data_IF_828749814499
#
_entry.id   IF_828749814499
#
_cell.length_a   1.000
_cell.length_b   1.000
_cell.length_c   1.000
_cell.angle_alpha   90.00
_cell.angle_beta   90.00
_cell.angle_gamma   90.00
#
_symmetry.space_group_name_H-M   'P 1'
#
loop_
_entity.id
_entity.type
_entity.pdbx_description
1 polymer ?
#
# COMPACT_ATOMS: atom_id res chain seq x y z
N UNK A 1 56.47 -15.53 -10.47
CA UNK A 1 55.32 -15.68 -9.81
C UNK A 1 54.48 -14.67 -9.04
N UNK A 2 53.52 -13.93 -9.85
CA UNK A 2 52.82 -12.69 -9.52
C UNK A 2 51.91 -13.00 -8.95
N UNK A 3 51.13 -13.10 -8.02
CA UNK A 3 49.21 -13.16 -8.04
C UNK A 3 48.91 -11.63 -8.35
N UNK A 4 47.80 -11.86 -9.46
CA UNK A 4 46.72 -11.07 -9.73
C UNK A 4 46.05 -10.46 -9.00
N UNK A 5 46.58 -8.91 -8.04
CA UNK A 5 45.05 -8.38 -7.58
C UNK A 5 44.04 -8.23 -8.04
N UNK A 6 43.18 -8.93 -8.05
CA UNK A 6 41.70 -7.81 -8.70
C UNK A 6 40.96 -6.81 -7.74
N UNK A 7 40.99 -5.86 -8.69
CA UNK A 7 40.31 -4.60 -8.16
C UNK A 7 39.18 -4.55 -8.40
N UNK A 8 38.50 -4.85 -7.04
CA UNK A 8 36.86 -4.48 -6.72
C UNK A 8 36.74 -3.43 -6.45
N UNK A 9 35.70 -3.18 -7.62
CA UNK A 9 34.89 -1.14 -7.85
C UNK A 9 33.43 -1.77 -6.41
N UNK A 10 34.22 -1.24 -5.50
CA UNK A 10 32.97 -0.75 -4.25
C UNK A 10 32.78 0.12 -5.15
N UNK A 11 31.32 0.59 -5.20
CA UNK A 11 30.66 1.60 -5.72
C UNK A 11 29.99 1.84 -4.13
N UNK A 12 30.75 3.11 -3.93
CA UNK A 12 30.18 3.71 -2.87
C UNK A 12 28.95 4.79 -3.00
N UNK A 13 27.83 4.03 -2.71
CA UNK A 13 27.16 5.01 -3.19
C UNK A 13 26.49 6.08 -1.68
N UNK A 14 27.17 7.58 -2.16
CA UNK A 14 26.82 8.48 -1.21
C UNK A 14 25.72 8.17 -0.49
N UNK A 15 25.40 7.25 0.50
CA UNK A 15 24.14 7.91 1.53
C UNK A 15 24.45 9.12 2.10
N UNK A 16 23.52 10.08 1.14
CA UNK A 16 23.45 10.84 2.31
C UNK A 16 22.28 11.01 3.18
N UNK A 17 22.39 11.02 4.14
CA UNK A 17 21.34 10.81 5.45
C UNK A 17 20.87 12.46 5.70
N UNK A 18 19.89 12.67 4.84
CA UNK A 18 19.01 13.14 5.18
C UNK A 18 18.22 13.37 6.30
N UNK A 19 18.12 14.13 7.47
CA UNK A 19 17.00 14.43 8.32
C UNK A 19 15.47 14.54 8.05
N UNK A 20 14.82 13.42 8.97
CA UNK A 20 13.83 13.14 9.29
C UNK A 20 12.98 14.54 9.37
N UNK A 21 11.84 14.78 8.92
CA UNK A 21 10.94 15.74 8.54
C UNK A 21 10.90 16.66 7.66
N UNK A 22 10.07 16.20 6.18
CA UNK A 22 9.62 16.94 5.57
C UNK A 22 8.38 16.18 4.61
N UNK A 23 7.16 15.70 4.70
CA UNK A 23 6.73 15.87 3.24
C UNK A 23 7.03 16.38 1.97
N UNK A 24 8.06 17.02 1.99
CA UNK A 24 8.60 18.16 1.11
C UNK A 24 9.26 16.97 -0.23
N UNK A 25 9.85 15.62 0.84
CA UNK A 25 10.75 14.61 -0.35
C UNK A 25 10.24 13.77 -1.36
N UNK A 26 8.88 13.96 -1.47
CA UNK A 26 8.20 13.39 -2.51
C UNK A 26 7.69 14.38 -3.60
N UNK A 27 8.10 15.80 -3.34
CA UNK A 27 8.18 16.82 -4.36
C UNK A 27 9.48 17.04 -5.47
N UNK A 28 9.11 16.60 -6.65
CA UNK A 28 10.17 17.03 -8.10
C UNK A 28 10.01 17.65 -8.53
N UNK A 29 10.59 18.30 -8.81
CA UNK A 29 11.08 19.82 -10.28
C UNK A 29 10.94 19.09 -11.32
N UNK A 30 9.98 19.94 -11.91
CA UNK A 30 9.94 19.09 -13.47
C UNK A 30 10.20 20.17 -14.29
N UNK A 31 10.79 21.45 -14.12
CA UNK A 31 11.21 22.90 -14.36
C UNK A 31 11.77 22.51 -16.35
N UNK A 32 12.38 21.18 -16.43
CA UNK A 32 13.01 20.70 -17.52
C UNK A 32 12.19 20.21 -18.45
N UNK A 33 10.99 19.92 -17.98
CA UNK A 33 9.98 18.65 -18.82
C UNK A 33 8.88 19.86 -19.20
N UNK A 34 8.58 21.18 -18.62
CA UNK A 34 7.50 22.04 -18.48
C UNK A 34 7.55 22.75 -20.26
N UNK A 35 6.02 22.53 -20.93
CA UNK A 35 6.47 22.93 -22.35
C UNK A 35 7.60 22.34 -23.48
N UNK A 36 7.75 21.60 -23.10
CA UNK A 36 8.74 20.73 -24.04
C UNK A 36 8.52 19.25 -24.57
N UNK A 37 7.24 18.98 -24.93
CA UNK A 37 6.60 17.48 -25.32
C UNK A 37 7.43 16.50 -26.12
N UNK A 38 7.74 15.71 -25.44
CA UNK A 38 8.92 13.92 -26.05
C UNK A 38 9.68 14.68 -25.31
N UNK A 39 9.97 15.47 -24.50
CA UNK A 39 11.32 15.15 -23.05
C UNK A 39 10.76 14.29 -21.88
N UNK A 40 11.86 13.21 -21.60
CA UNK A 40 11.22 12.55 -20.26
C UNK A 40 12.96 12.41 -19.57
N UNK A 41 12.23 12.49 -18.26
CA UNK A 41 13.37 12.25 -17.49
C UNK A 41 13.28 10.98 -16.17
N UNK A 42 14.18 10.45 -15.80
CA UNK A 42 14.18 9.72 -14.58
C UNK A 42 14.68 9.63 -13.35
N UNK A 43 13.90 9.29 -12.28
CA UNK A 43 13.95 9.28 -10.97
C UNK A 43 13.99 7.61 -10.36
N UNK A 44 15.23 7.26 -9.95
CA UNK A 44 15.71 6.13 -9.07
C UNK A 44 15.84 6.64 -7.60
N UNK A 45 15.35 6.52 -6.97
CA UNK A 45 15.81 6.59 -5.72
C UNK A 45 14.91 6.22 -4.25
N UNK A 46 15.54 5.68 -3.39
CA UNK A 46 15.10 5.46 -1.91
C UNK A 46 15.09 6.36 -1.02
N UNK A 47 13.22 6.39 -0.49
CA UNK A 47 12.56 7.45 0.19
C UNK A 47 12.21 7.12 1.39
N UNK A 48 11.90 7.31 2.29
CA UNK A 48 11.61 7.66 3.89
C UNK A 48 9.66 7.24 2.86
N UNK A 49 9.10 6.18 3.50
CA UNK A 49 7.54 5.96 3.69
C UNK A 49 6.89 7.03 4.34
N UNK A 50 5.70 7.73 3.41
CA UNK A 50 4.98 8.78 4.83
C UNK A 50 4.08 8.20 5.34
N UNK A 51 3.43 8.92 6.17
CA UNK A 51 2.42 8.68 7.35
C UNK A 51 1.57 8.02 6.34
N UNK A 52 0.86 6.84 7.22
CA UNK A 52 -0.84 6.24 7.47
C UNK A 52 -0.76 5.49 5.77
N UNK A 53 0.45 5.25 5.11
CA UNK A 53 0.28 4.35 4.21
C UNK A 53 0.10 3.09 4.09
N UNK A 54 -1.54 3.09 4.37
CA UNK A 54 -2.19 1.29 4.31
C UNK A 54 -3.18 1.52 5.42
N UNK A 55 -3.59 0.73 5.85
CA UNK A 55 -5.33 0.36 6.65
C UNK A 55 -4.97 -0.19 8.04
N UNK A 56 -6.26 -0.15 8.50
CA UNK A 56 -5.93 -0.54 10.07
C UNK A 56 -4.88 -2.08 10.23
N UNK A 57 -5.27 -3.05 9.30
CA UNK A 57 -5.12 -4.32 9.54
C UNK A 57 -3.71 -4.32 8.94
N UNK A 58 -3.04 -3.69 7.73
CA UNK A 58 -1.92 -3.88 6.74
C UNK A 58 -1.78 -2.54 6.00
N UNK A 59 -0.18 -2.51 6.18
CA UNK A 59 0.19 -1.16 5.23
C UNK A 59 1.88 -1.18 5.35
N UNK A 60 2.58 0.05 5.40
CA UNK A 60 3.82 0.32 5.00
C UNK A 60 4.20 0.79 6.53
N UNK A 61 4.96 0.46 6.83
CA UNK A 61 5.75 1.37 8.51
C UNK A 61 5.93 3.11 7.48
N UNK A 62 5.89 3.75 8.47
CA UNK A 62 6.66 5.38 8.60
C UNK A 62 8.18 5.30 8.60
N UNK A 63 8.27 6.11 7.22
CA UNK A 63 9.95 6.23 7.40
C UNK A 63 10.71 4.70 7.11
N UNK A 64 9.59 3.97 6.67
CA UNK A 64 10.81 2.48 6.28
C UNK A 64 11.06 3.35 4.91
N UNK A 65 12.09 2.55 4.16
CA UNK A 65 12.44 2.63 2.84
C UNK A 65 11.44 2.17 1.54
N UNK A 66 11.31 2.80 0.99
CA UNK A 66 10.31 2.53 -0.71
C UNK A 66 11.47 2.92 -1.38
N UNK A 67 11.79 2.09 -2.29
CA UNK A 67 12.50 2.15 -3.57
C UNK A 67 11.42 2.59 -5.11
N UNK A 68 12.24 3.32 -5.49
CA UNK A 68 10.75 4.66 -6.06
C UNK A 68 11.81 4.31 -7.51
N UNK A 69 11.26 3.41 -8.54
CA UNK A 69 11.68 4.52 -9.86
C UNK A 69 10.74 4.38 -11.05
N UNK A 70 10.38 5.88 -11.41
CA UNK A 70 9.76 6.73 -12.17
C UNK A 70 10.39 7.44 -13.30
N UNK A 71 9.01 7.53 -14.75
CA UNK A 71 10.29 8.27 -15.49
C UNK A 71 9.11 9.04 -15.74
N UNK A 72 9.44 10.51 -16.19
CA UNK A 72 8.43 11.86 -16.40
C UNK A 72 8.62 11.91 -17.64
N UNK A 73 7.61 11.93 -18.10
CA UNK A 73 7.29 12.38 -19.84
C UNK A 73 6.54 13.76 -19.85
N UNK A 74 7.04 14.85 -20.64
CA UNK A 74 6.30 16.04 -20.99
C UNK A 74 5.58 15.43 -22.05
N UNK A 75 4.13 15.68 -21.95
CA UNK A 75 3.00 15.53 -23.31
C UNK A 75 2.52 17.19 -23.32
N UNK A 76 1.63 16.72 -23.98
CA UNK A 76 1.21 18.12 -24.30
C UNK A 76 -0.06 19.28 -23.60
N UNK A 77 -0.71 18.04 -22.90
CA UNK A 77 -1.61 18.57 -21.34
C UNK A 77 -1.40 18.44 -19.83
N UNK A 78 0.29 17.94 -19.79
CA UNK A 78 1.19 17.64 -18.19
C UNK A 78 2.35 17.01 -18.30
N UNK A 79 2.38 16.42 -17.35
CA UNK A 79 3.27 15.50 -17.23
C UNK A 79 3.14 13.93 -17.01
N UNK A 80 3.17 12.91 -17.60
CA UNK A 80 3.20 11.57 -17.75
C UNK A 80 3.95 11.49 -16.83
N UNK A 81 3.27 10.65 -16.04
CA UNK A 81 4.06 9.81 -14.42
C UNK A 81 4.34 8.19 -14.76
N UNK A 82 5.05 7.54 -15.07
CA UNK A 82 5.09 6.12 -15.02
C UNK A 82 5.98 5.41 -14.24
N UNK A 83 5.89 4.01 -13.49
CA UNK A 83 7.10 3.33 -12.82
C UNK A 83 6.45 2.30 -11.96
N UNK A 84 7.18 2.24 -11.05
CA UNK A 84 6.96 1.30 -9.93
C UNK A 84 7.83 1.74 -8.19
N UNK A 85 7.12 1.49 -7.18
CA UNK A 85 7.13 1.55 -5.96
C UNK A 85 7.57 0.23 -5.36
N UNK A 86 8.36 0.00 -4.85
CA UNK A 86 8.52 -1.15 -4.10
C UNK A 86 8.44 -0.79 -2.71
N UNK A 87 7.73 -1.75 -1.63
CA UNK A 87 7.38 -1.75 -0.26
C UNK A 87 7.40 -2.37 0.45
N UNK A 88 7.86 -2.24 1.90
CA UNK A 88 7.74 -3.43 2.89
C UNK A 88 6.72 -3.53 3.22
N UNK A 89 6.08 -4.82 3.04
CA UNK A 89 4.29 -4.34 4.11
C UNK A 89 4.32 -5.30 5.30
N UNK A 90 3.79 -4.62 6.28
CA UNK A 90 3.37 -5.72 7.54
C UNK A 90 1.92 -5.42 7.95
N UNK A 91 1.62 -6.44 8.60
CA UNK A 91 0.00 -6.52 8.76
C UNK A 91 -0.35 -7.60 9.77
N UNK A 92 -1.02 -8.03 10.03
CA UNK A 92 -1.84 -8.97 10.28
C UNK A 92 -2.65 -9.69 9.59
N UNK A 93 -3.04 -11.21 9.93
CA UNK A 93 -4.23 -11.96 9.18
C UNK A 93 -5.90 -11.44 9.55
N UNK A 94 -6.72 -11.07 8.97
CA UNK A 94 -7.61 -11.17 9.46
C UNK A 94 -8.51 -11.84 10.01
N UNK A 95 -7.76 -13.37 10.12
CA UNK A 95 -8.73 -14.75 10.30
C UNK A 95 -8.21 -14.78 11.94
N UNK A 96 -6.61 -15.62 11.52
CA UNK A 96 -5.55 -15.96 12.94
C UNK A 96 -4.79 -15.17 13.67
N UNK A 97 -4.44 -13.37 13.15
CA UNK A 97 -4.40 -12.41 13.73
C UNK A 97 -2.24 -12.84 13.72
N UNK A 98 -1.89 -13.93 13.22
CA UNK A 98 -0.72 -13.89 12.66
C UNK A 98 -0.49 -12.80 12.02
N UNK A 99 1.08 -12.44 12.17
CA UNK A 99 1.65 -11.33 11.80
C UNK A 99 2.22 -11.84 9.92
N UNK A 100 2.11 -10.40 9.49
CA UNK A 100 2.22 -10.67 7.56
C UNK A 100 2.80 -10.12 7.36
N UNK A 101 4.32 -10.21 6.74
CA UNK A 101 5.31 -9.39 6.09
C UNK A 101 5.25 -9.75 5.06
N UNK A 102 5.43 -8.75 3.92
CA UNK A 102 5.92 -9.44 2.79
C UNK A 102 6.39 -7.98 1.66
N UNK A 103 7.11 -7.92 0.73
CA UNK A 103 7.64 -7.56 -0.55
C UNK A 103 6.24 -6.91 -1.07
N UNK A 104 6.32 -5.80 -1.84
CA UNK A 104 5.10 -5.26 -2.81
C UNK A 104 5.84 -4.23 -3.44
N UNK A 105 5.13 -4.82 -4.77
CA UNK A 105 5.64 -3.30 -5.83
C UNK A 105 4.37 -3.21 -6.72
N UNK A 106 4.30 -2.08 -6.28
CA UNK A 106 3.10 -1.28 -7.03
C UNK A 106 3.67 -0.57 -8.37
N UNK A 107 2.23 -0.22 -9.46
CA UNK A 107 2.68 0.40 -10.20
C UNK A 107 2.02 1.90 -10.30
N UNK A 108 2.65 2.71 -10.61
CA UNK A 108 2.48 4.13 -10.80
C UNK A 108 2.07 4.49 -12.21
N UNK A 109 1.21 5.23 -13.02
CA UNK A 109 1.26 5.51 -13.97
C UNK A 109 -0.01 6.96 -14.06
N UNK A 110 0.11 7.73 -13.94
CA UNK A 110 -0.72 9.54 -13.83
C UNK A 110 -0.13 10.58 -14.47
N UNK A 111 -1.06 11.52 -14.51
CA UNK A 111 -0.92 12.56 -15.39
C UNK A 111 -0.85 13.75 -14.66
N UNK A 112 -0.22 14.59 -14.29
CA UNK A 112 -0.28 15.79 -13.77
C UNK A 112 -0.43 16.84 -15.14
N UNK A 113 -1.14 17.34 -14.62
CA UNK A 113 -2.11 18.58 -15.81
C UNK A 113 -1.13 19.48 -15.61
N UNK A 114 -1.04 20.83 -16.41
CA UNK A 114 -0.67 22.02 -16.47
C UNK A 114 -1.91 22.81 -15.75
N UNK A 115 -2.75 22.55 -16.25
CA UNK A 115 -4.16 23.40 -16.19
C UNK A 115 -5.07 22.52 -15.93
N UNK A 116 -5.49 22.75 -14.20
CA UNK A 116 -6.67 22.23 -13.68
C UNK A 116 -8.20 22.39 -14.27
N UNK A 117 -8.92 21.41 -14.81
CA UNK A 117 -10.17 21.99 -15.35
C UNK A 117 -10.89 22.64 -14.41
N UNK A 118 -11.65 23.86 -15.18
CA UNK A 118 -12.20 24.68 -13.66
C UNK A 118 -13.58 24.11 -13.41
N UNK A 119 -13.41 24.10 -12.06
CA UNK A 119 -14.39 23.41 -10.83
C UNK A 119 -16.09 24.18 -11.49
N UNK A 120 -16.46 23.29 -12.40
CA UNK A 120 -18.03 24.07 -12.78
C UNK A 120 -18.61 22.80 -13.95
N UNK A 121 -18.50 21.61 -13.32
CA UNK A 121 -19.50 20.40 -13.79
C UNK A 121 -20.52 20.20 -12.91
N UNK A 122 -21.34 19.26 -12.73
CA UNK A 122 -22.64 18.59 -11.75
C UNK A 122 -21.78 18.40 -10.94
N UNK A 123 -22.11 18.66 -10.27
CA UNK A 123 -21.87 18.42 -8.49
C UNK A 123 -20.91 17.28 -7.53
N UNK A 124 -20.91 16.25 -8.71
CA UNK A 124 -20.73 15.16 -8.71
C UNK A 124 -19.32 13.93 -8.92
N UNK A 125 -18.51 14.58 -9.89
CA UNK A 125 -16.98 15.05 -10.31
C UNK A 125 -16.09 15.59 -10.12
N UNK A 126 -15.40 15.95 -9.12
CA UNK A 126 -14.51 16.65 -9.11
C UNK A 126 -13.42 15.30 -8.82
N UNK A 127 -12.89 14.95 -10.12
CA UNK A 127 -11.76 14.31 -10.35
C UNK A 127 -10.82 14.86 -9.40
N UNK A 128 -10.15 14.83 -8.93
CA UNK A 128 -9.06 15.07 -8.01
C UNK A 128 -7.71 15.12 -9.15
N UNK A 129 -7.70 15.94 -9.44
CA UNK A 129 -6.33 15.92 -10.84
C UNK A 129 -5.14 16.43 -10.14
N UNK A 130 -4.37 15.47 -10.60
CA UNK A 130 -3.16 15.83 -9.78
C UNK A 130 -2.51 17.06 -10.67
N UNK A 131 -1.97 18.10 -10.09
CA UNK A 131 -1.02 19.17 -11.27
C UNK A 131 -0.02 19.51 -11.01
N UNK A 132 0.90 19.77 -11.69
CA UNK A 132 1.73 20.85 -12.12
C UNK A 132 1.82 22.38 -10.84
N UNK A 133 2.38 21.93 -10.00
CA UNK A 133 1.99 23.61 -9.14
C UNK A 133 3.96 23.87 -8.84
N UNK A 134 3.65 25.06 -9.02
CA UNK A 134 5.21 25.94 -9.20
C UNK A 134 6.16 25.07 -9.66
N UNK A 135 6.42 24.70 -11.58
CA UNK A 135 7.04 23.97 -11.99
C UNK A 135 7.96 22.71 -10.99
N UNK A 136 6.99 21.81 -10.16
CA UNK A 136 7.09 20.70 -8.88
C UNK A 136 5.69 20.16 -9.58
N UNK A 137 5.83 18.65 -9.41
CA UNK A 137 4.73 17.59 -8.70
C UNK A 137 4.81 16.90 -7.74
N UNK A 138 3.84 16.99 -7.42
CA UNK A 138 3.83 15.65 -5.90
C UNK A 138 3.31 14.68 -5.99
N UNK A 139 4.79 13.71 -5.57
CA UNK A 139 4.29 12.09 -6.07
C UNK A 139 3.34 11.97 -4.75
N UNK A 140 3.36 11.99 -3.88
CA UNK A 140 2.61 11.38 -2.80
C UNK A 140 1.73 10.95 -2.93
N UNK A 141 0.22 11.56 -3.46
CA UNK A 141 -0.80 11.21 -3.86
C UNK A 141 -1.08 9.99 -4.45
N UNK A 142 -0.31 10.26 -5.52
CA UNK A 142 -0.26 8.86 -6.56
C UNK A 142 0.39 7.82 -6.20
N UNK A 143 1.72 8.02 -5.32
CA UNK A 143 2.34 6.75 -4.72
C UNK A 143 1.05 6.42 -3.72
N UNK A 144 0.53 7.09 -3.12
CA UNK A 144 -0.45 6.46 -1.87
C UNK A 144 -1.46 5.77 -2.55
N UNK A 145 -2.18 6.40 -3.70
CA UNK A 145 -3.14 5.79 -4.73
C UNK A 145 -2.64 4.77 -5.32
N UNK A 146 -1.57 4.43 -5.57
CA UNK A 146 -1.15 3.15 -6.29
C UNK A 146 -0.83 1.95 -4.93
N UNK A 147 -0.02 2.45 -3.49
CA UNK A 147 0.34 1.44 -2.47
C UNK A 147 -0.91 1.32 -1.88
N UNK A 148 -1.90 1.96 -1.66
CA UNK A 148 -3.44 1.26 -0.92
C UNK A 148 -3.85 0.35 -1.86
N UNK A 149 -4.33 0.87 -3.27
CA UNK A 149 -5.14 0.21 -3.66
C UNK A 149 -4.59 -1.41 -4.42
N UNK A 150 -3.57 -1.51 -3.55
CA UNK A 150 -2.80 -3.22 -4.15
C UNK A 150 -2.81 -3.51 -2.80
N UNK A 151 -2.97 -3.15 -1.75
CA UNK A 151 -3.14 -3.76 -0.46
C UNK A 151 -4.15 -4.47 -0.01
N UNK A 152 -4.17 -5.97 -0.08
CA UNK A 152 -5.83 -6.93 0.10
C UNK A 152 -6.37 -5.94 1.67
N UNK A 153 -7.46 -5.86 1.09
CA UNK A 153 -8.67 -5.39 2.07
C UNK A 153 -9.19 -6.54 3.35
N UNK A 154 -8.50 -7.54 3.23
CA UNK A 154 -8.89 -8.96 4.11
C UNK A 154 -7.90 -9.42 3.91
N UNK A 155 -6.25 -9.10 4.53
CA UNK A 155 -5.18 -9.96 4.72
C UNK A 155 -5.06 -11.09 4.92
N UNK A 156 -4.87 -12.28 4.41
CA UNK A 156 -4.57 -13.53 5.20
C UNK A 156 -3.03 -14.22 5.21
N UNK A 157 -2.49 -14.95 6.10
CA UNK A 157 -1.51 -15.19 6.20
C UNK A 157 -1.29 -16.22 4.68
N UNK A 158 -2.32 -16.84 4.68
CA UNK A 158 -2.44 -18.26 3.56
C UNK A 158 -3.59 -18.49 3.10
N UNK A 159 -4.18 -18.91 2.02
CA UNK A 159 -5.13 -19.41 1.59
C UNK A 159 -6.46 -19.64 2.16
N UNK A 160 -5.78 -20.77 2.88
CA UNK A 160 -6.14 -22.36 3.80
C UNK A 160 -6.32 -21.87 4.91
N UNK A 161 -5.69 -20.33 5.15
CA UNK A 161 -5.95 -19.84 7.03
C UNK A 161 -7.24 -20.48 7.36
N UNK A 162 -7.80 -21.20 8.55
CA UNK A 162 -8.77 -21.85 8.92
C UNK A 162 -9.75 -20.79 9.94
N UNK A 163 -8.46 -19.57 10.85
CA UNK A 163 -8.75 -18.84 11.61
C UNK A 163 -8.84 -19.52 12.67
N UNK A 164 -9.54 -18.53 13.95
CA UNK A 164 -9.77 -18.40 15.38
C UNK A 164 -11.65 -18.56 15.73
N UNK A 165 -11.86 -19.58 16.05
CA UNK A 165 -12.58 -19.92 16.75
C UNK A 165 -13.51 -18.22 17.10
N UNK A 166 -14.41 -17.77 16.57
CA UNK A 166 -15.26 -16.25 16.88
C UNK A 166 -15.42 -16.47 18.81
N UNK A 167 -16.12 -17.37 18.88
CA UNK A 167 -16.62 -17.47 20.31
C UNK A 167 -15.70 -18.01 21.75
N UNK A 168 -13.97 -18.48 21.52
CA UNK A 168 -13.45 -18.68 21.96
C UNK A 168 -12.26 -18.41 22.17
N UNK A 169 -11.61 -17.95 20.91
CA UNK A 169 -10.33 -17.64 20.21
C UNK A 169 -9.12 -18.47 19.60
N UNK A 170 -10.13 -19.74 20.08
CA UNK A 170 -9.21 -20.74 19.92
C UNK A 170 -8.98 -21.29 18.32
N UNK A 171 -7.68 -21.25 17.98
CA UNK A 171 -6.77 -22.25 16.53
C UNK A 171 -7.81 -22.87 15.99
N UNK A 172 -8.26 -22.88 14.88
CA UNK A 172 -9.53 -24.14 14.75
C UNK A 172 -8.74 -24.77 13.81
N UNK A 173 -7.13 -24.61 13.50
CA UNK A 173 -6.12 -25.10 12.14
C UNK A 173 -5.94 -26.28 13.65
N UNK A 174 -5.84 -26.37 14.68
CA UNK A 174 -5.24 -27.06 16.00
C UNK A 174 -5.88 -28.28 15.94
N UNK A 175 -7.31 -28.07 16.00
CA UNK A 175 -9.18 -28.55 16.26
C UNK A 175 -9.44 -28.29 15.26
N UNK A 176 -10.13 -29.57 14.07
CA UNK A 176 -10.57 -29.48 13.06
C UNK A 176 -12.03 -29.81 13.15
N UNK A 177 -12.13 -30.11 14.38
CA UNK A 177 -13.64 -30.69 15.36
C UNK A 177 -14.14 -29.30 16.38
N UNK A 178 -13.29 -28.38 16.51
CA UNK A 178 -13.67 -27.46 17.16
C UNK A 178 -14.66 -27.06 16.84
N UNK A 179 -16.07 -27.30 17.82
CA UNK A 179 -17.35 -26.40 17.89
C UNK A 179 -18.16 -26.17 18.92
N UNK A 180 -18.58 -24.92 19.36
CA UNK A 180 -20.04 -24.99 20.15
C UNK A 180 -21.40 -25.13 20.04
N UNK A 181 -21.73 -24.95 21.41
CA UNK A 181 -23.21 -25.29 20.95
C UNK A 181 -23.79 -24.25 21.36
N UNK A 182 -23.27 -23.03 20.33
CA UNK A 182 -24.21 -21.91 20.88
C UNK A 182 -25.90 -22.16 20.68
N UNK A 183 -26.14 -22.02 21.92
CA UNK A 183 -27.36 -21.74 22.39
C UNK A 183 -28.42 -20.36 21.99
N UNK A 184 -29.20 -20.17 21.06
CA UNK A 184 -29.31 -18.27 20.75
C UNK A 184 -30.04 -18.08 22.11
N UNK A 185 -29.99 -17.16 23.18
CA UNK A 185 -30.81 -16.95 24.55
C UNK A 185 -32.15 -16.95 23.57
N UNK A 186 -32.39 -15.99 22.64
CA UNK A 186 -33.86 -16.24 22.47
C UNK A 186 -34.28 -16.86 22.23
N UNK A 187 -34.15 -18.34 22.00
CA UNK A 187 -34.55 -19.51 21.37
C UNK A 187 -34.57 -20.43 22.82
N UNK A 188 -33.81 -20.06 24.03
CA UNK A 188 -34.47 -20.90 25.10
C UNK A 188 -35.29 -21.33 26.25
N UNK A 189 -36.68 -20.37 25.09
CA UNK A 189 -37.53 -20.69 26.00
C UNK A 189 -38.07 -22.04 25.00
N UNK A 190 -37.79 -22.27 23.89
CA UNK A 190 -38.39 -23.12 23.31
C UNK A 190 -37.45 -24.75 23.43
N UNK A 191 -36.70 -24.93 24.23
CA UNK A 191 -35.82 -25.82 24.66
C UNK A 191 -37.08 -27.01 25.91
N UNK A 192 -37.44 -25.92 26.24
CA UNK A 192 -38.86 -27.10 27.69
C UNK A 192 -39.48 -27.55 26.45
N UNK A 193 -39.84 -27.44 25.14
CA UNK A 193 -41.20 -27.74 24.53
C UNK A 193 -40.50 -29.01 23.70
N UNK A 194 -39.17 -29.26 23.26
CA UNK A 194 -38.37 -30.22 22.92
C UNK A 194 -37.99 -31.50 23.79
N UNK A 195 -38.50 -31.52 25.01
CA UNK A 195 -38.14 -32.18 26.42
C UNK A 195 -39.51 -32.73 27.19
N UNK A 196 -40.68 -32.49 26.33
CA UNK A 196 -41.95 -32.75 27.00
C UNK A 196 -42.26 -34.70 26.11
N UNK A 197 -41.75 -34.76 24.92
CA UNK A 197 -42.25 -35.89 24.04
C UNK A 197 -41.53 -37.03 24.29
N UNK A 198 -40.92 -37.38 25.48
CA UNK A 198 -39.93 -39.11 26.03
C UNK A 198 -40.70 -39.59 27.38
N UNK A 199 -42.01 -39.07 27.41
CA UNK A 199 -42.58 -39.95 28.64
C UNK A 199 -44.23 -40.46 28.41
N UNK A 200 -44.75 -41.27 27.23
CA UNK A 200 -45.39 -42.28 26.84
C UNK A 200 -45.04 -43.94 26.98
#
# INVERSE_FOLDING_TARGET
MTPKMGLWFIHFVRRNAISRADASQLVVSVTNLIHRPGTMETLTEVLPAPADLGNTLIGVEEGSDIDLDIRMESVVDGILVTGSVVVDVHGECSLCLDPIDYEMSANIQELFVFEKAPAGGPEDEVDEQYAVEDDSIDLEPALRDAVILQLPFQPVCRDTCQGLCADCGARLEDDPGHHHEVLDPRWSALQGLLGADTEN
#
